data_IF_790699304972
#
_entry.id   IF_790699304972
#
_cell.length_a   1.000
_cell.length_b   1.000
_cell.length_c   1.000
_cell.angle_alpha   90.00
_cell.angle_beta   90.00
_cell.angle_gamma   90.00
#
_symmetry.space_group_name_H-M   'P 1'
#
loop_
_entity.id
_entity.type
_entity.pdbx_description
1 polymer ?
#
# COMPACT_ATOMS: atom_id res chain seq x y z
N UNK A 1 22.71 -73.95 -26.51
CA UNK A 1 24.12 -75.07 -26.56
C UNK A 1 25.04 -73.48 -25.98
N UNK A 2 25.62 -73.92 -25.09
CA UNK A 2 26.67 -73.11 -24.36
C UNK A 2 26.34 -71.85 -24.05
N UNK A 3 26.87 -71.18 -23.07
CA UNK A 3 27.80 -70.36 -22.60
C UNK A 3 29.47 -70.70 -22.47
N UNK A 4 30.14 -70.16 -22.41
CA UNK A 4 31.07 -69.16 -21.35
C UNK A 4 31.39 -68.31 -20.87
N UNK A 5 31.16 -67.69 -20.07
CA UNK A 5 31.87 -66.87 -18.66
C UNK A 5 33.87 -66.12 -19.35
N UNK A 6 33.75 -64.89 -18.78
CA UNK A 6 34.53 -64.79 -17.72
C UNK A 6 34.62 -63.20 -17.20
N UNK A 7 33.79 -62.83 -15.93
CA UNK A 7 34.82 -63.38 -14.32
C UNK A 7 36.11 -62.14 -14.30
N UNK A 8 36.33 -60.78 -13.78
CA UNK A 8 36.77 -60.11 -13.26
C UNK A 8 37.30 -59.18 -11.73
N UNK A 9 37.39 -60.04 -10.74
CA UNK A 9 37.31 -59.53 -9.54
C UNK A 9 37.84 -58.11 -9.02
N UNK A 10 37.11 -57.53 -8.39
CA UNK A 10 37.25 -56.90 -6.94
C UNK A 10 38.18 -56.34 -6.04
N UNK A 11 38.39 -55.06 -5.46
CA UNK A 11 38.33 -55.00 -3.99
C UNK A 11 38.19 -53.60 -4.05
N UNK A 12 37.63 -53.45 -2.15
CA UNK A 12 37.50 -52.61 -1.40
C UNK A 12 38.10 -53.20 -0.21
N UNK A 13 38.88 -52.26 0.51
CA UNK A 13 38.59 -51.90 2.12
C UNK A 13 39.06 -50.85 2.40
N UNK A 14 38.10 -50.57 3.26
CA UNK A 14 37.92 -50.07 4.98
C UNK A 14 37.33 -49.05 5.17
N UNK A 15 36.95 -49.08 6.52
CA UNK A 15 36.40 -48.37 7.26
C UNK A 15 37.18 -47.64 8.38
N UNK A 16 36.38 -46.57 9.05
CA UNK A 16 36.37 -46.14 10.83
C UNK A 16 37.85 -45.35 10.85
N UNK A 17 37.76 -44.48 11.76
CA UNK A 17 36.43 -44.18 12.77
C UNK A 17 35.99 -43.09 13.27
N UNK A 18 34.82 -43.15 14.03
CA UNK A 18 34.39 -42.29 14.96
C UNK A 18 35.32 -41.08 15.73
N UNK A 19 35.07 -40.14 16.38
CA UNK A 19 35.56 -39.49 17.07
C UNK A 19 34.37 -38.58 17.96
N UNK A 20 34.05 -39.14 18.97
CA UNK A 20 32.39 -38.50 19.71
C UNK A 20 33.14 -37.85 20.57
N UNK A 21 33.00 -36.51 20.58
CA UNK A 21 33.52 -35.62 22.22
C UNK A 21 32.31 -34.81 22.15
N UNK A 22 32.03 -35.66 23.78
CA UNK A 22 30.45 -35.02 24.43
C UNK A 22 31.86 -33.81 25.24
N UNK A 23 30.59 -32.50 24.78
CA UNK A 23 31.07 -31.29 25.73
C UNK A 23 29.21 -31.40 26.57
N UNK A 24 28.81 -31.58 27.74
CA UNK A 24 28.66 -31.19 28.29
C UNK A 24 27.56 -29.66 28.75
N UNK A 25 25.97 -30.51 28.57
CA UNK A 25 25.40 -29.15 29.01
C UNK A 25 25.70 -28.27 30.02
N UNK A 26 25.66 -27.30 30.63
CA UNK A 26 26.03 -26.72 31.46
C UNK A 26 24.72 -25.84 31.61
N UNK A 27 23.79 -26.13 32.48
CA UNK A 27 22.32 -25.47 33.02
C UNK A 27 22.86 -24.39 33.76
N UNK A 28 23.31 -23.19 33.38
CA UNK A 28 23.07 -22.15 34.74
C UNK A 28 21.54 -21.68 34.96
N UNK A 29 21.16 -22.39 36.19
CA UNK A 29 20.17 -21.65 37.36
C UNK A 29 20.38 -20.40 37.53
N UNK A 30 19.95 -19.24 36.66
CA UNK A 30 19.99 -17.67 37.74
C UNK A 30 18.77 -17.93 38.50
N UNK A 31 18.96 -17.56 39.72
CA UNK A 31 17.98 -17.50 40.80
C UNK A 31 17.49 -16.23 40.89
N UNK A 32 16.31 -16.39 41.10
CA UNK A 32 15.49 -15.41 41.52
C UNK A 32 15.88 -14.37 42.05
N UNK A 33 15.73 -12.78 41.64
CA UNK A 33 15.79 -11.50 42.70
C UNK A 33 14.80 -10.46 42.31
N UNK A 34 13.43 -10.65 42.81
CA UNK A 34 12.67 -9.64 43.05
C UNK A 34 12.98 -9.18 43.88
N UNK A 35 13.07 -7.57 43.36
CA UNK A 35 13.15 -6.12 44.06
C UNK A 35 11.64 -5.68 43.88
N UNK A 36 11.51 -5.58 45.30
CA UNK A 36 9.78 -5.05 45.63
C UNK A 36 10.21 -3.60 45.28
N UNK A 37 9.72 -3.27 44.08
CA UNK A 37 9.81 -1.23 45.01
C UNK A 37 8.56 -0.82 44.83
N UNK A 38 8.66 -0.38 45.97
CA UNK A 38 7.48 -0.14 46.79
C UNK A 38 7.38 1.61 46.46
N UNK A 39 6.18 1.69 45.17
CA UNK A 39 5.87 2.87 44.82
C UNK A 39 4.89 3.52 46.05
N UNK A 40 5.53 4.67 46.92
CA UNK A 40 4.28 5.29 47.88
C UNK A 40 3.79 6.45 47.23
N UNK A 41 2.57 6.25 46.95
CA UNK A 41 1.36 6.94 46.65
C UNK A 41 1.24 8.50 47.88
N UNK A 42 1.67 9.15 47.84
CA UNK A 42 1.30 10.47 48.36
C UNK A 42 0.45 10.87 47.76
N UNK A 43 -0.74 11.22 49.21
CA UNK A 43 -2.63 12.01 49.00
C UNK A 43 -1.92 12.94 48.94
N UNK A 44 -2.09 13.98 48.27
CA UNK A 44 -2.67 15.64 48.05
C UNK A 44 -3.91 16.00 49.26
N UNK A 45 -3.53 16.52 50.11
CA UNK A 45 -4.76 17.22 51.02
C UNK A 45 -5.27 18.14 50.24
N UNK A 46 -6.92 18.10 50.58
CA UNK A 46 -8.11 18.75 49.80
C UNK A 46 -7.86 19.81 51.07
N UNK A 47 -7.96 21.38 51.26
CA UNK A 47 -8.85 22.60 51.53
C UNK A 47 -9.50 23.49 50.33
N UNK A 48 -10.47 24.48 50.99
CA UNK A 48 -11.73 24.20 50.87
C UNK A 48 -12.39 25.50 50.32
N UNK A 49 -13.64 25.20 49.84
CA UNK A 49 -14.19 26.74 48.94
C UNK A 49 -14.56 27.62 50.02
N UNK A 50 -14.18 29.43 49.73
CA UNK A 50 -14.57 30.27 50.38
C UNK A 50 -15.38 31.09 48.85
N UNK A 51 -16.50 31.52 49.27
CA UNK A 51 -17.31 32.38 48.44
C UNK A 51 -17.04 33.81 48.97
N UNK A 52 -16.99 34.83 48.80
CA UNK A 52 -17.17 36.47 49.10
C UNK A 52 -17.07 37.39 47.74
N UNK A 53 -18.27 37.52 47.03
CA UNK A 53 -18.61 39.22 46.87
C UNK A 53 -17.47 40.31 46.34
N UNK A 54 -17.91 40.40 45.07
CA UNK A 54 -18.38 42.18 44.34
C UNK A 54 -17.29 43.17 44.98
N UNK A 55 -16.30 43.82 43.72
CA UNK A 55 -16.23 44.89 43.54
C UNK A 55 -15.96 45.14 42.24
N UNK A 56 -16.79 46.04 41.39
CA UNK A 56 -17.00 47.12 40.89
C UNK A 56 -16.32 48.09 40.53
N UNK A 57 -15.06 48.07 39.68
CA UNK A 57 -14.41 49.48 38.74
C UNK A 57 -14.73 49.24 37.31
N UNK A 58 -15.32 50.63 37.07
CA UNK A 58 -15.66 50.95 35.55
C UNK A 58 -13.95 51.42 34.84
N UNK A 59 -13.69 50.54 34.03
CA UNK A 59 -12.74 50.96 33.27
C UNK A 59 -13.20 50.48 31.54
N UNK A 60 -13.16 52.38 30.87
CA UNK A 60 -13.61 52.32 29.74
C UNK A 60 -12.49 51.71 28.95
N UNK A 61 -12.48 50.54 28.04
CA UNK A 61 -11.44 49.83 26.57
C UNK A 61 -12.45 49.54 25.86
N UNK A 62 -11.84 50.53 24.26
CA UNK A 62 -12.69 50.38 23.31
C UNK A 62 -13.18 49.32 22.62
N UNK A 63 -14.17 49.22 22.13
CA UNK A 63 -14.84 48.35 21.34
C UNK A 63 -14.07 47.94 20.15
N UNK A 64 -13.31 47.41 20.21
CA UNK A 64 -12.32 46.68 19.40
C UNK A 64 -12.95 45.13 18.65
N UNK A 65 -13.97 45.17 18.14
CA UNK A 65 -15.04 44.25 17.38
C UNK A 65 -13.88 42.96 17.49
N UNK A 66 -13.45 41.75 18.13
CA UNK A 66 -13.31 40.85 17.89
C UNK A 66 -13.94 40.01 16.59
N UNK A 67 -13.33 40.24 15.28
CA UNK A 67 -14.30 39.17 14.70
C UNK A 67 -13.84 38.14 15.06
N UNK A 68 -15.10 36.66 15.25
CA UNK A 68 -14.79 35.19 15.35
C UNK A 68 -13.60 34.88 14.20
N UNK A 69 -12.28 34.29 14.77
CA UNK A 69 -11.62 33.68 13.75
C UNK A 69 -12.15 32.57 13.04
N UNK A 70 -12.69 32.70 11.66
CA UNK A 70 -13.04 31.95 10.71
C UNK A 70 -12.44 30.76 10.87
N UNK A 71 -13.12 29.72 11.44
CA UNK A 71 -13.37 28.22 11.37
C UNK A 71 -12.53 28.25 10.09
N UNK A 72 -11.48 27.51 9.61
CA UNK A 72 -11.15 26.74 8.43
C UNK A 72 -12.87 26.15 7.77
N UNK A 73 -13.32 27.17 6.80
CA UNK A 73 -14.04 26.40 6.20
C UNK A 73 -14.12 25.31 5.53
N UNK A 74 -14.74 24.40 5.39
CA UNK A 74 -15.23 23.13 5.37
C UNK A 74 -15.18 22.77 4.01
N UNK A 75 -14.35 22.53 2.94
CA UNK A 75 -14.91 22.33 1.47
C UNK A 75 -15.98 22.51 1.55
N UNK A 76 -16.67 23.13 0.21
CA UNK A 76 -17.92 23.03 0.19
C UNK A 76 -18.11 21.47 -0.44
N UNK A 77 -19.41 20.90 0.02
CA UNK A 77 -19.93 19.28 0.26
C UNK A 77 -19.50 19.10 -1.43
N UNK A 78 -18.50 17.53 -1.88
CA UNK A 78 -18.31 17.57 -3.25
C UNK A 78 -19.27 17.75 -4.11
N UNK A 79 -19.56 18.67 -5.27
CA UNK A 79 -20.27 18.40 -6.45
C UNK A 79 -20.66 17.05 -7.20
N UNK A 80 -22.08 17.20 -8.09
CA UNK A 80 -22.57 16.11 -7.81
C UNK A 80 -21.98 14.83 -8.92
N UNK A 81 -20.55 15.29 -9.04
CA UNK A 81 -20.06 14.76 -10.71
C UNK A 81 -18.43 14.08 -9.69
N UNK A 82 -18.54 12.85 -10.38
CA UNK A 82 -17.46 11.77 -9.92
C UNK A 82 -15.91 12.31 -10.01
N UNK A 83 -15.09 12.50 -8.75
CA UNK A 83 -13.55 13.08 -9.01
C UNK A 83 -12.80 12.32 -9.04
N UNK A 84 -11.59 11.97 -9.66
CA UNK A 84 -10.50 11.41 -9.45
C UNK A 84 -9.27 12.12 -9.03
N UNK A 85 -8.66 12.13 -7.66
CA UNK A 85 -7.41 12.79 -6.75
C UNK A 85 -6.15 11.69 -7.25
N UNK A 86 -5.59 12.38 -6.95
CA UNK A 86 -3.62 11.30 -7.78
C UNK A 86 -2.78 12.33 -6.26
N UNK A 87 -2.60 11.66 -5.14
CA UNK A 87 -1.40 11.81 -4.30
C UNK A 87 -0.16 11.12 -4.72
N UNK A 88 0.79 12.06 -4.62
CA UNK A 88 2.23 11.47 -4.53
C UNK A 88 2.77 10.71 -3.42
N UNK A 89 2.16 9.35 -3.18
CA UNK A 89 3.02 8.70 -2.32
C UNK A 89 4.15 7.67 -2.19
N UNK A 90 5.19 8.47 -3.74
CA UNK A 90 6.43 8.72 -2.97
C UNK A 90 7.00 7.65 -4.52
N UNK A 91 8.51 7.71 -4.48
CA UNK A 91 9.15 7.06 -5.38
C UNK A 91 9.96 6.46 -4.80
N UNK A 92 10.55 5.13 -6.05
CA UNK A 92 11.62 4.28 -5.96
C UNK A 92 12.80 3.92 -6.89
N UNK A 93 13.91 3.64 -6.68
CA UNK A 93 14.62 3.36 -8.00
C UNK A 93 14.64 1.82 -8.10
N UNK A 94 14.54 1.02 -9.07
CA UNK A 94 14.68 -0.31 -9.10
C UNK A 94 15.90 -0.44 -10.24
N UNK A 95 16.36 -1.94 -10.39
CA UNK A 95 16.78 -2.54 -11.59
C UNK A 95 15.97 -2.65 -12.54
N UNK A 96 15.69 -2.05 -13.80
CA UNK A 96 15.01 -2.47 -14.69
C UNK A 96 15.42 -4.16 -15.03
N UNK A 97 15.79 -4.55 -15.16
CA UNK A 97 16.77 -5.52 -16.00
C UNK A 97 15.54 -6.76 -15.34
N UNK A 98 14.76 -6.82 -13.98
CA UNK A 98 13.35 -7.46 -13.44
C UNK A 98 12.43 -7.85 -14.52
N UNK A 99 12.28 -6.27 -15.28
CA UNK A 99 11.35 -6.13 -16.01
C UNK A 99 11.47 -6.50 -17.40
N UNK A 100 12.82 -7.14 -17.54
CA UNK A 100 13.37 -7.79 -18.87
C UNK A 100 13.52 -6.28 -19.75
N UNK A 101 13.84 -5.37 -19.51
CA UNK A 101 14.41 -4.16 -19.77
C UNK A 101 16.27 -3.64 -19.48
N UNK A 102 16.48 -2.90 -20.54
CA UNK A 102 17.71 -2.32 -19.83
C UNK A 102 17.90 -1.18 -19.81
N UNK A 103 18.86 -0.36 -18.82
CA UNK A 103 18.87 1.06 -18.58
C UNK A 103 19.02 2.17 -19.86
N UNK A 104 19.48 1.59 -20.98
CA UNK A 104 19.23 2.05 -22.38
C UNK A 104 17.89 2.32 -23.09
N UNK A 105 17.06 1.53 -22.75
CA UNK A 105 15.73 1.48 -23.35
C UNK A 105 14.32 1.90 -22.09
N UNK A 106 15.25 2.28 -21.30
CA UNK A 106 13.95 2.99 -20.34
C UNK A 106 14.12 4.37 -20.12
N UNK A 107 13.09 5.84 -20.13
CA UNK A 107 13.51 6.90 -19.81
C UNK A 107 13.90 7.33 -18.52
N UNK A 108 13.62 6.23 -17.69
CA UNK A 108 14.16 6.75 -16.45
C UNK A 108 14.02 5.41 -15.34
N UNK A 109 15.10 4.88 -14.32
CA UNK A 109 14.97 4.01 -13.57
C UNK A 109 13.96 4.20 -12.17
N UNK A 110 13.43 5.48 -12.30
CA UNK A 110 12.49 5.80 -11.06
C UNK A 110 11.23 5.42 -11.35
N UNK A 111 10.56 4.47 -10.10
CA UNK A 111 9.47 4.34 -10.42
C UNK A 111 8.61 5.18 -9.26
N UNK A 112 7.11 5.81 -10.02
CA UNK A 112 6.62 6.32 -9.09
C UNK A 112 5.66 5.42 -8.05
N UNK A 113 5.32 5.42 -7.12
CA UNK A 113 3.76 5.15 -6.02
C UNK A 113 2.67 5.97 -5.71
N UNK A 114 2.18 5.91 -6.79
CA UNK A 114 0.61 7.07 -6.20
C UNK A 114 -0.08 6.15 -5.75
N UNK A 115 -1.17 6.91 -5.08
CA UNK A 115 -2.08 6.56 -3.91
C UNK A 115 -3.47 7.12 -4.97
N UNK A 116 -4.35 6.72 -4.90
CA UNK A 116 -5.58 7.52 -5.42
C UNK A 116 -7.06 7.66 -4.77
N UNK A 117 -7.86 8.40 -4.55
CA UNK A 117 -9.03 8.78 -3.81
C UNK A 117 -10.06 9.01 -5.42
N UNK A 118 -11.07 8.03 -5.26
CA UNK A 118 -12.26 8.15 -6.13
C UNK A 118 -13.26 8.85 -5.46
N UNK A 119 -13.44 10.19 -5.53
CA UNK A 119 -14.15 10.58 -5.01
C UNK A 119 -15.98 10.56 -5.84
N UNK A 120 -16.79 9.66 -5.33
CA UNK A 120 -18.38 9.68 -6.70
C UNK A 120 -19.53 10.15 -5.18
N UNK A 121 -20.17 10.22 -5.90
CA UNK A 121 -21.79 10.59 -4.98
C UNK A 121 -22.44 9.88 -4.34
N UNK A 122 -21.84 8.51 -4.47
CA UNK A 122 -22.52 7.49 -3.89
C UNK A 122 -21.75 6.72 -2.51
N UNK A 123 -20.19 7.35 -2.85
CA UNK A 123 -19.41 6.72 -1.89
C UNK A 123 -17.47 7.35 -2.23
N UNK A 124 -17.37 6.55 -1.16
CA UNK A 124 -15.73 7.18 -1.75
C UNK A 124 -14.51 5.84 -1.72
N UNK A 125 -13.59 6.05 -2.40
CA UNK A 125 -13.22 4.47 -3.06
C UNK A 125 -11.49 5.06 -2.59
N UNK A 126 -10.43 5.03 -1.53
CA UNK A 126 -9.38 4.40 -1.92
C UNK A 126 -8.42 3.50 -2.58
N UNK A 127 -7.73 4.07 -3.24
CA UNK A 127 -7.00 2.91 -4.04
C UNK A 127 -5.72 3.48 -4.12
N UNK A 128 -4.53 1.36 -4.04
CA UNK A 128 -3.50 1.59 -3.14
C UNK A 128 -3.21 2.44 -2.65
N UNK A 129 -3.48 2.30 -1.22
CA UNK A 129 -2.92 3.64 -0.10
C UNK A 129 -1.32 3.22 0.23
N UNK A 130 -0.79 3.31 -1.09
CA UNK A 130 1.08 3.96 -0.78
C UNK A 130 2.15 2.78 -0.42
N UNK A 131 3.17 3.28 -0.23
CA UNK A 131 4.30 2.52 0.26
C UNK A 131 5.13 2.65 1.21
N UNK A 132 4.78 3.61 2.34
CA UNK A 132 5.38 4.37 3.38
C UNK A 132 4.00 4.63 4.36
N UNK A 133 4.15 3.84 5.41
CA UNK A 133 3.17 3.92 6.36
C UNK A 133 2.74 5.57 6.77
N UNK A 134 2.06 6.19 7.13
CA UNK A 134 2.10 7.30 7.71
C UNK A 134 3.11 7.21 9.24
N UNK A 135 2.43 6.52 9.88
CA UNK A 135 2.96 5.64 11.03
C UNK A 135 4.21 6.00 10.91
N UNK A 136 4.83 5.59 10.07
CA UNK A 136 6.76 4.98 9.78
C UNK A 136 7.12 6.63 9.36
N UNK A 137 6.46 8.00 8.81
CA UNK A 137 6.40 9.14 8.43
C UNK A 137 7.44 9.43 9.74
N UNK A 138 8.53 10.40 9.05
CA UNK A 138 9.62 11.23 10.11
C UNK A 138 9.96 12.45 9.09
N UNK A 139 9.93 13.43 9.24
CA UNK A 139 10.52 14.85 8.40
C UNK A 139 11.85 15.30 8.51
N UNK A 140 12.58 13.91 8.13
CA UNK A 140 14.12 14.78 8.16
C UNK A 140 14.54 15.21 7.09
N UNK A 141 14.16 15.68 6.18
CA UNK A 141 14.37 16.30 4.99
C UNK A 141 12.94 16.84 4.40
N UNK A 142 13.65 17.22 2.95
CA UNK A 142 12.15 17.68 2.14
C UNK A 142 12.90 17.17 0.78
N UNK A 143 13.04 16.10 -0.16
CA UNK A 143 12.00 14.81 0.07
C UNK A 143 12.80 13.45 1.35
N UNK A 144 12.05 12.90 2.50
CA UNK A 144 12.69 12.11 2.96
C UNK A 144 12.44 10.67 1.94
N UNK A 145 14.06 10.07 2.49
CA UNK A 145 13.83 8.60 2.19
C UNK A 145 13.63 7.65 3.61
N UNK A 146 13.05 6.93 3.06
CA UNK A 146 12.47 5.54 3.78
C UNK A 146 13.29 4.46 3.09
N UNK A 147 13.43 3.94 4.46
CA UNK A 147 14.05 2.95 4.35
C UNK A 147 13.82 1.73 4.83
N UNK A 148 13.10 0.38 4.22
CA UNK A 148 12.30 -0.39 4.30
C UNK A 148 13.06 -1.82 4.53
N UNK A 149 12.82 -2.69 5.57
CA UNK A 149 13.29 -3.83 5.26
C UNK A 149 12.18 -4.67 5.12
N UNK A 150 11.80 -5.52 3.98
CA UNK A 150 10.70 -6.40 3.69
C UNK A 150 10.72 -8.17 4.22
N UNK A 151 10.49 -8.83 4.76
CA UNK A 151 10.10 -10.45 4.78
C UNK A 151 11.17 -11.21 3.78
N UNK A 152 11.51 -10.35 2.73
CA UNK A 152 12.21 -11.45 1.80
C UNK A 152 13.43 -11.08 2.49
N UNK A 153 13.84 -10.02 3.26
CA UNK A 153 15.40 -9.29 3.70
C UNK A 153 15.49 -8.33 3.01
N UNK A 154 14.79 -7.76 1.63
CA UNK A 154 15.09 -7.03 0.35
C UNK A 154 14.81 -5.47 0.89
N UNK A 155 15.94 -4.67 1.08
CA UNK A 155 15.65 -3.31 1.18
C UNK A 155 15.22 -2.79 0.30
N UNK A 156 14.65 -2.04 0.47
CA UNK A 156 13.89 -0.57 -0.62
C UNK A 156 13.98 0.39 0.13
N UNK A 157 14.51 1.24 -0.65
CA UNK A 157 14.41 2.79 -0.19
C UNK A 157 13.23 3.88 -0.97
N UNK A 158 12.12 4.29 -0.34
CA UNK A 158 11.18 5.16 -1.08
C UNK A 158 11.04 6.54 -0.26
N UNK A 159 11.49 7.58 -1.36
CA UNK A 159 11.77 8.97 -1.29
C UNK A 159 10.59 9.39 -1.40
N UNK A 160 9.49 10.17 -0.44
CA UNK A 160 8.31 10.51 0.04
C UNK A 160 8.53 12.08 0.23
N UNK A 161 7.13 12.86 -0.02
CA UNK A 161 7.50 14.44 0.65
C UNK A 161 6.71 14.99 1.80
N UNK A 162 5.37 13.94 1.51
CA UNK A 162 4.49 14.37 2.40
C UNK A 162 3.68 12.70 2.49
N UNK A 163 2.77 12.62 3.59
CA UNK A 163 1.82 11.49 3.92
C UNK A 163 0.85 11.15 3.66
N UNK A 164 0.47 10.47 3.24
CA UNK A 164 -0.87 10.09 2.41
C UNK A 164 -2.19 10.65 3.13
N UNK A 165 -2.20 11.11 4.63
CA UNK A 165 -3.36 11.06 5.10
C UNK A 165 -3.41 12.66 5.57
N UNK A 166 -1.88 13.38 5.33
CA UNK A 166 -1.84 14.84 5.38
C UNK A 166 -2.47 15.32 3.96
N UNK A 167 -2.36 14.37 2.97
CA UNK A 167 -2.24 14.80 1.47
C UNK A 167 -4.41 14.81 1.29
N UNK A 168 -4.42 14.11 2.22
CA UNK A 168 -6.32 13.33 1.92
C UNK A 168 -6.46 14.95 2.37
N UNK A 169 -6.32 15.12 3.49
CA UNK A 169 -6.91 16.23 4.51
C UNK A 169 -6.90 17.52 3.66
N UNK A 170 -5.50 17.60 2.80
CA UNK A 170 -5.65 18.63 1.67
C UNK A 170 -6.60 18.85 1.29
N UNK A 171 -6.90 17.92 0.61
CA UNK A 171 -7.88 17.51 -0.88
C UNK A 171 -9.48 17.44 0.26
N UNK A 172 -9.14 17.83 1.57
CA UNK A 172 -10.96 18.04 2.18
C UNK A 172 -11.30 16.62 2.41
N UNK A 173 -10.78 15.56 2.66
CA UNK A 173 -11.34 13.79 3.29
C UNK A 173 -10.40 13.48 4.89
N UNK A 174 -11.36 13.04 5.16
CA UNK A 174 -10.26 12.26 6.29
C UNK A 174 -10.79 10.57 5.76
N UNK A 175 -9.64 10.09 7.11
CA UNK A 175 -9.97 8.73 6.77
C UNK A 175 -11.47 7.94 6.84
N UNK A 176 -12.55 9.11 8.00
CA UNK A 176 -13.52 8.25 8.63
C UNK A 176 -15.32 8.92 6.92
N UNK A 177 -14.33 9.29 6.18
CA UNK A 177 -14.72 9.51 4.78
C UNK A 177 -15.00 8.45 4.07
N UNK A 178 -14.08 7.78 4.08
CA UNK A 178 -13.93 6.44 3.06
C UNK A 178 -15.36 5.60 3.12
N UNK A 179 -15.51 5.22 2.03
CA UNK A 179 -16.95 3.81 2.24
C UNK A 179 -15.98 2.49 1.79
N UNK A 180 -14.99 2.97 0.59
CA UNK A 180 -14.61 1.26 0.05
C UNK A 180 -12.98 1.96 0.41
N UNK A 181 -12.82 0.75 0.59
CA UNK A 181 -10.93 0.33 0.33
C UNK A 181 -10.97 -0.96 -0.83
N UNK A 182 -9.78 -0.51 -1.52
CA UNK A 182 -9.46 -1.85 -2.39
C UNK A 182 -7.83 -1.41 -3.11
N UNK A 183 -7.06 -2.74 -3.63
CA UNK A 183 -5.80 -2.39 -3.96
C UNK A 183 -6.17 -3.31 -5.09
N UNK A 184 -5.49 -2.53 -5.80
CA UNK A 184 -4.21 -3.64 -7.44
C UNK A 184 -4.24 -4.79 -6.74
N UNK A 185 -3.30 -4.98 -5.90
CA UNK A 185 -2.69 -6.25 -5.39
C UNK A 185 -2.16 -6.27 -3.60
N UNK A 186 -1.52 -7.30 -3.29
CA UNK A 186 -0.96 -7.10 -2.07
C UNK A 186 0.58 -6.57 -1.62
N UNK A 187 1.31 -6.12 -3.13
CA UNK A 187 2.58 -5.80 -2.31
C UNK A 187 2.58 -4.58 -1.64
N UNK A 188 3.61 -4.62 -0.98
CA UNK A 188 4.32 -3.62 -0.39
C UNK A 188 3.91 -2.30 -0.20
N UNK A 189 4.36 -1.76 -1.49
CA UNK A 189 4.30 -0.38 -2.17
C UNK A 189 2.53 0.20 -2.42
N UNK A 190 1.71 -0.92 -2.81
CA UNK A 190 0.38 -0.59 -2.81
C UNK A 190 -0.74 -0.78 -1.29
N UNK A 191 0.15 -1.46 -0.59
CA UNK A 191 -0.65 -1.26 1.08
C UNK A 191 -0.60 -1.02 2.15
N UNK A 192 0.22 0.16 1.97
CA UNK A 192 1.61 0.78 3.45
C UNK A 192 0.44 1.73 4.15
N UNK A 193 -0.48 2.10 4.10
CA UNK A 193 -1.64 2.81 4.68
C UNK A 193 -3.11 1.86 5.18
N UNK A 194 -2.82 0.54 4.42
CA UNK A 194 -4.12 0.24 4.57
C UNK A 194 -4.94 0.13 5.90
N UNK A 195 -4.45 -0.04 7.10
CA UNK A 195 -4.88 0.13 8.41
C UNK A 195 -5.29 1.25 8.73
N UNK A 196 -5.48 2.62 8.14
CA UNK A 196 -5.49 3.53 8.41
C UNK A 196 -7.06 3.59 7.67
N UNK A 197 -7.73 2.95 7.07
CA UNK A 197 -8.84 2.67 6.45
C UNK A 197 -9.72 1.36 6.47
N UNK A 198 -9.13 1.05 7.74
CA UNK A 198 -9.83 -0.24 7.98
C UNK A 198 -11.56 -0.09 8.89
N UNK A 199 -11.81 1.14 8.64
CA UNK A 199 -13.16 1.56 9.15
C UNK A 199 -14.23 1.24 7.70
N UNK A 200 -13.39 1.28 6.28
CA UNK A 200 -14.18 1.02 5.67
C UNK A 200 -14.48 -0.48 4.86
N UNK A 201 -15.19 -0.13 3.94
CA UNK A 201 -15.91 -2.00 3.31
C UNK A 201 -14.61 -1.97 2.35
N UNK A 202 -13.66 -3.59 2.54
CA UNK A 202 -12.38 -3.88 1.77
C UNK A 202 -13.45 -4.73 0.41
N UNK A 203 -12.75 -4.65 -0.37
CA UNK A 203 -13.13 -4.67 -1.55
C UNK A 203 -12.10 -5.56 -2.47
N UNK A 204 -12.35 -6.81 -2.39
CA UNK A 204 -10.87 -7.66 -2.64
C UNK A 204 -11.11 -9.28 -3.10
N UNK A 205 -10.50 -9.58 -3.86
CA UNK A 205 -10.59 -11.02 -4.59
C UNK A 205 -10.05 -11.57 -3.66
N UNK A 206 -10.97 -13.02 -3.52
CA UNK A 206 -10.49 -13.91 -2.38
C UNK A 206 -9.13 -14.57 -2.41
N UNK A 207 -8.65 -14.94 -3.49
CA UNK A 207 -7.36 -15.25 -3.81
C UNK A 207 -6.34 -14.51 -3.72
N UNK A 208 -6.35 -13.09 -3.60
CA UNK A 208 -5.67 -12.11 -3.09
C UNK A 208 -5.67 -11.81 -1.66
N UNK A 209 -6.56 -11.82 -1.26
CA UNK A 209 -7.19 -12.05 0.48
C UNK A 209 -6.16 -13.19 1.13
N UNK A 210 -6.51 -14.49 0.20
CA UNK A 210 -5.49 -15.81 0.70
C UNK A 210 -4.24 -15.34 0.95
N UNK A 211 -3.63 -15.14 -0.11
CA UNK A 211 -2.11 -14.90 0.01
C UNK A 211 -1.62 -13.99 1.12
N UNK A 212 -2.47 -12.95 1.44
CA UNK A 212 -2.31 -11.57 2.02
C UNK A 212 -2.35 -12.35 3.36
N UNK A 213 -3.16 -13.11 4.12
CA UNK A 213 -3.08 -14.01 5.55
C UNK A 213 -2.91 -15.32 5.36
N UNK A 214 -2.25 -15.73 4.51
CA UNK A 214 -1.34 -17.09 4.40
C UNK A 214 -0.54 -17.00 5.62
N UNK A 215 -0.72 -18.50 5.95
CA UNK A 215 0.69 -18.93 7.27
C UNK A 215 2.28 -18.54 6.71
N UNK A 216 2.20 -18.44 5.65
CA UNK A 216 3.35 -17.76 4.93
C UNK A 216 3.50 -16.92 3.89
N UNK A 217 3.43 -15.63 4.00
CA UNK A 217 2.79 -14.25 2.95
C UNK A 217 4.19 -14.40 2.14
N UNK A 218 3.85 -13.76 0.90
CA UNK A 218 4.70 -13.67 -0.06
C UNK A 218 5.72 -12.11 0.57
N UNK A 219 6.91 -12.85 -0.02
CA UNK A 219 8.03 -12.41 0.93
C UNK A 219 7.97 -10.50 0.10
N UNK A 220 6.98 -10.51 -0.93
CA UNK A 220 7.00 -8.69 -0.98
C UNK A 220 6.08 -7.97 -0.56
N UNK A 221 5.46 -8.90 0.22
CA UNK A 221 4.17 -8.25 1.20
C UNK A 221 4.84 -7.49 2.31
N UNK A 222 4.13 -6.27 3.23
CA UNK A 222 4.60 -6.03 4.71
C UNK A 222 3.28 -6.11 6.09
N UNK A 223 3.17 -7.55 6.43
CA UNK A 223 1.61 -7.89 7.05
C UNK A 223 1.25 -6.61 7.88
N UNK A 224 1.92 -5.80 8.34
CA UNK A 224 1.73 -5.00 9.76
C UNK A 224 0.95 -4.21 9.24
N UNK A 225 1.30 -3.70 8.01
CA UNK A 225 0.52 -2.60 7.36
C UNK A 225 -1.00 -2.50 7.12
N UNK A 226 -1.70 -4.22 6.69
CA UNK A 226 -2.97 -4.31 6.47
C UNK A 226 -3.69 -5.47 7.28
N UNK A 227 -3.00 -5.45 8.86
CA UNK A 227 -2.90 -6.13 9.80
C UNK A 227 -5.21 -6.35 10.32
N UNK A 228 -5.45 -4.99 10.01
CA UNK A 228 -6.08 -4.34 10.95
C UNK A 228 -7.15 -5.18 9.35
N UNK A 229 -7.42 -4.81 8.97
CA UNK A 229 -8.25 -5.95 7.87
C UNK A 229 -8.77 -7.37 8.08
N UNK A 230 -7.65 -8.05 8.66
CA UNK A 230 -8.59 -9.54 8.61
C UNK A 230 -9.67 -9.67 9.30
N UNK A 231 -9.89 -8.92 9.72
CA UNK A 231 -11.48 -8.92 10.91
C UNK A 231 -12.25 -7.66 10.30
N UNK A 232 -11.72 -6.67 9.30
CA UNK A 232 -12.48 -5.55 8.82
C UNK A 232 -14.16 -5.94 7.80
N UNK A 233 -14.62 -5.21 7.74
CA UNK A 233 -15.76 -5.47 6.68
C UNK A 233 -15.36 -5.42 5.17
N UNK A 234 -15.99 -6.66 4.97
CA UNK A 234 -14.70 -7.59 3.40
C UNK A 234 -16.41 -8.08 2.70
N UNK A 235 -15.64 -7.54 1.65
CA UNK A 235 -16.45 -7.92 0.36
C UNK A 235 -15.68 -8.53 -1.04
N UNK A 236 -16.22 -10.12 -0.71
CA UNK A 236 -15.30 -11.04 -1.47
C UNK A 236 -15.67 -10.55 -3.05
N UNK A 237 -15.40 -9.95 -4.02
CA UNK A 237 -15.46 -9.96 -5.86
C UNK A 237 -15.43 -11.45 -6.34
N UNK A 238 -16.43 -11.90 -6.78
CA UNK A 238 -16.63 -13.53 -6.89
C UNK A 238 -16.20 -13.25 -8.97
N UNK A 239 -16.74 -12.22 -9.19
CA UNK A 239 -16.77 -12.34 -11.01
C UNK A 239 -15.33 -11.43 -11.65
N UNK A 240 -14.59 -11.31 -12.91
CA UNK A 240 -14.08 -10.80 -13.43
C UNK A 240 -14.01 -9.24 -13.11
N UNK A 241 -15.61 -9.04 -13.15
CA UNK A 241 -15.57 -7.34 -13.01
C UNK A 241 -16.68 -7.08 -11.92
N UNK A 242 -16.10 -6.28 -11.40
CA UNK A 242 -16.87 -5.55 -10.22
C UNK A 242 -17.12 -3.84 -10.46
N UNK A 243 -18.99 -3.39 -10.59
CA UNK A 243 -19.02 -2.16 -10.31
C UNK A 243 -19.19 -1.75 -9.12
N UNK A 244 -18.42 -0.38 -8.15
CA UNK A 244 -17.91 0.04 -6.99
C UNK A 244 -19.35 0.22 -6.83
N UNK A 245 -20.10 1.18 -7.53
CA UNK A 245 -20.97 2.48 -7.40
C UNK A 245 -22.68 1.47 -7.56
N UNK A 246 -22.34 0.76 -9.02
CA UNK A 246 -23.47 -0.11 -9.87
C UNK A 246 -24.15 0.80 -10.63
N UNK A 247 -23.50 2.00 -11.35
CA UNK A 247 -23.78 3.13 -12.38
C UNK A 247 -22.42 2.78 -13.18
N UNK A 248 -21.78 1.97 -13.33
CA UNK A 248 -20.89 1.76 -14.13
C UNK A 248 -20.06 2.59 -14.66
N UNK A 249 -19.61 3.56 -13.72
CA UNK A 249 -18.47 4.77 -13.17
C UNK A 249 -17.54 4.31 -12.91
N UNK A 250 -17.24 3.37 -11.99
CA UNK A 250 -16.00 2.92 -11.56
C UNK A 250 -16.45 1.09 -11.53
N UNK A 251 -15.03 0.63 -12.02
CA UNK A 251 -15.13 -0.34 -12.06
C UNK A 251 -13.48 -1.13 -12.20
N UNK A 252 -13.53 -2.30 -11.44
CA UNK A 252 -12.68 -2.79 -11.30
C UNK A 252 -12.49 -4.60 -11.91
N UNK A 253 -11.20 -4.69 -12.30
CA UNK A 253 -11.23 -5.80 -13.53
C UNK A 253 -10.50 -6.58 -13.12
N UNK A 254 -10.59 -7.66 -12.82
CA UNK A 254 -9.26 -9.26 -12.53
C UNK A 254 -8.46 -8.42 -14.23
N UNK A 255 -7.06 -8.83 -13.33
CA UNK A 255 -5.85 -8.21 -14.57
C UNK A 255 -5.16 -9.53 -13.78
N UNK A 256 -5.00 -10.47 -13.41
CA UNK A 256 -4.38 -11.57 -12.57
C UNK A 256 -2.61 -11.91 -13.49
N UNK A 257 -1.97 -12.56 -12.92
CA UNK A 257 -0.57 -12.76 -13.32
C UNK A 257 0.47 -12.13 -12.59
N UNK A 258 0.41 -11.18 -12.14
CA UNK A 258 1.57 -10.46 -11.59
C UNK A 258 1.56 -10.83 -9.53
N UNK A 259 0.48 -10.86 -9.35
CA UNK A 259 -0.30 -11.64 -8.32
C UNK A 259 -1.17 -12.36 -8.60
N UNK A 260 -1.42 -13.11 -8.00
CA UNK A 260 -2.96 -14.05 -8.06
C UNK A 260 -4.15 -13.31 -8.61
N UNK A 261 -4.90 -12.45 -8.03
CA UNK A 261 -5.80 -12.15 -7.68
C UNK A 261 -5.41 -9.88 -8.60
N UNK A 262 -4.17 -10.44 -8.96
CA UNK A 262 -4.24 -8.74 -9.42
C UNK A 262 -5.56 -7.88 -10.04
N UNK A 263 -5.15 -6.78 -10.21
CA UNK A 263 -6.40 -6.07 -10.85
C UNK A 263 -6.24 -4.78 -11.34
N UNK A 264 -7.19 -3.83 -12.15
CA UNK A 264 -7.02 -2.69 -12.16
C UNK A 264 -8.17 -2.14 -12.15
N UNK A 265 -7.92 -0.75 -12.14
CA UNK A 265 -9.52 0.10 -11.70
C UNK A 265 -9.97 1.20 -13.13
N UNK A 266 -10.99 0.93 -13.37
CA UNK A 266 -11.62 1.76 -14.43
C UNK A 266 -12.61 2.53 -14.12
N UNK A 267 -12.29 4.18 -14.60
CA UNK A 267 -12.71 5.32 -13.67
C UNK A 267 -13.15 6.12 -14.93
N UNK A 268 -14.68 6.30 -15.26
CA UNK A 268 -15.05 7.27 -16.30
C UNK A 268 -15.39 8.13 -15.90
N UNK A 269 -14.68 9.49 -16.05
CA UNK A 269 -14.37 10.49 -15.46
C UNK A 269 -15.84 11.65 -16.55
N UNK A 270 -16.46 12.34 -16.35
CA UNK A 270 -17.27 13.43 -17.37
C UNK A 270 -16.95 13.95 -17.95
N UNK A 271 -15.44 14.90 -17.74
CA UNK A 271 -14.60 15.59 -18.74
C UNK A 271 -13.32 14.76 -19.17
N UNK A 272 -12.78 14.32 -18.10
CA UNK A 272 -11.41 13.10 -18.79
C UNK A 272 -11.74 12.24 -19.42
N UNK A 273 -12.96 11.97 -19.66
CA UNK A 273 -13.19 10.35 -20.19
C UNK A 273 -12.86 9.14 -19.56
N UNK A 274 -12.87 7.98 -19.81
CA UNK A 274 -12.33 7.17 -18.97
C UNK A 274 -10.85 6.94 -18.72
N UNK A 275 -10.10 6.29 -17.38
CA UNK A 275 -9.07 6.20 -17.33
C UNK A 275 -9.22 4.37 -16.61
N UNK A 276 -7.89 4.68 -16.87
CA UNK A 276 -7.86 2.87 -16.16
C UNK A 276 -6.07 2.81 -15.52
N UNK A 277 -6.51 2.87 -13.86
CA UNK A 277 -5.57 2.75 -13.05
C UNK A 277 -4.79 1.42 -13.25
N UNK A 278 -3.67 1.50 -13.44
CA UNK A 278 -3.52 -0.22 -14.31
C UNK A 278 -2.97 -1.33 -12.81
N UNK A 279 -2.32 -1.21 -11.74
CA UNK A 279 -1.61 -1.53 -10.93
C UNK A 279 -0.26 -1.75 -11.38
N UNK A 280 -0.12 -2.85 -10.96
CA UNK A 280 1.69 -3.68 -11.81
C UNK A 280 1.10 -4.77 -13.16
N UNK A 281 0.08 -4.22 -13.74
CA UNK A 281 -0.18 -4.89 -15.50
C UNK A 281 0.78 -4.68 -16.27
N UNK A 282 1.64 -3.04 -15.63
CA UNK A 282 2.62 -2.53 -16.45
C UNK A 282 3.44 -1.97 -15.36
N UNK A 283 5.27 -1.80 -15.42
CA UNK A 283 5.76 -0.92 -14.47
C UNK A 283 6.30 0.45 -15.40
N UNK A 284 6.81 0.07 -16.81
CA UNK A 284 7.37 0.81 -17.89
C UNK A 284 6.52 1.33 -18.93
N UNK A 285 6.14 1.84 -19.42
CA UNK A 285 5.33 2.42 -20.87
C UNK A 285 6.25 1.63 -21.87
N UNK A 286 7.82 1.30 -21.49
CA UNK A 286 8.63 0.69 -22.72
C UNK A 286 8.12 -1.13 -22.59
N UNK A 287 8.02 -1.72 -21.29
CA UNK A 287 7.05 -2.46 -20.80
C UNK A 287 6.28 -2.95 -21.65
N UNK A 288 4.98 -2.44 -22.06
CA UNK A 288 4.37 -2.54 -22.52
C UNK A 288 4.16 -2.14 -24.18
N UNK A 289 4.80 -1.53 -24.70
CA UNK A 289 5.45 -1.03 -25.96
C UNK A 289 6.09 -2.43 -26.37
N UNK A 290 6.84 -3.08 -26.03
CA UNK A 290 8.01 -4.04 -26.13
C UNK A 290 7.53 -5.35 -25.78
N UNK A 291 6.24 -5.42 -25.00
CA UNK A 291 6.09 -6.31 -24.68
C UNK A 291 6.14 -7.54 -24.09
N UNK A 292 6.80 -6.73 -22.66
CA UNK A 292 8.35 -7.84 -21.28
C UNK A 292 7.75 -7.95 -20.76
N UNK A 293 7.11 -8.76 -19.88
CA UNK A 293 6.57 -9.40 -18.54
C UNK A 293 7.80 -9.35 -17.63
N UNK A 294 7.33 -8.78 -16.41
CA UNK A 294 8.21 -8.83 -15.60
C UNK A 294 8.47 -10.61 -15.07
N UNK A 295 10.25 -10.60 -14.64
CA UNK A 295 10.84 -12.04 -14.30
C UNK A 295 9.93 -12.61 -12.63
N UNK A 296 9.35 -11.73 -12.21
CA UNK A 296 8.87 -12.21 -10.73
C UNK A 296 7.08 -12.31 -10.95
N UNK A 297 6.58 -12.04 -12.03
CA UNK A 297 5.00 -11.87 -11.88
C UNK A 297 5.16 -13.38 -11.54
N UNK A 298 3.68 -13.63 -10.56
CA UNK A 298 3.21 -14.85 -10.16
C UNK A 298 3.05 -16.00 -11.66
N UNK A 299 2.40 -15.67 -12.50
CA UNK A 299 2.24 -16.08 -13.64
C UNK A 299 2.55 -15.22 -15.06
N UNK A 300 3.70 -15.76 -15.48
CA UNK A 300 3.90 -14.84 -16.75
C UNK A 300 3.02 -14.72 -18.06
N UNK A 301 2.35 -15.79 -18.18
CA UNK A 301 1.57 -16.26 -18.98
C UNK A 301 0.25 -15.79 -18.92
N UNK A 302 -0.42 -15.74 -17.86
CA UNK A 302 -1.69 -15.09 -17.42
C UNK A 302 -1.26 -13.62 -17.45
N UNK A 303 -0.25 -13.07 -16.91
CA UNK A 303 0.57 -11.80 -17.08
C UNK A 303 0.00 -11.48 -18.81
N UNK A 304 0.32 -11.94 -19.22
CA UNK A 304 0.17 -11.84 -20.86
C UNK A 304 -1.29 -11.49 -21.63
N UNK A 305 -2.13 -12.91 -20.90
CA UNK A 305 -3.56 -12.81 -21.55
C UNK A 305 -4.00 -11.65 -20.62
N UNK A 306 -4.21 -11.17 -19.26
CA UNK A 306 -4.61 -9.87 -19.23
C UNK A 306 -4.08 -9.08 -19.34
N UNK A 307 -3.24 -8.57 -20.32
CA UNK A 307 -2.34 -7.39 -20.31
C UNK A 307 -3.12 -7.31 -22.00
N UNK A 308 -3.51 -8.19 -22.85
CA UNK A 308 -4.44 -8.14 -23.95
C UNK A 308 -5.98 -8.23 -23.67
N UNK A 309 -6.17 -8.94 -22.77
CA UNK A 309 -7.72 -8.14 -22.31
C UNK A 309 -7.75 -6.94 -21.99
N UNK A 310 -6.86 -6.34 -21.46
CA UNK A 310 -6.62 -4.68 -21.16
C UNK A 310 -6.35 -4.31 -22.34
N UNK A 311 -5.97 -4.10 -23.31
CA UNK A 311 -5.67 -3.85 -23.94
C UNK A 311 -6.73 -3.68 -25.44
N UNK A 312 -7.30 -4.75 -25.19
CA UNK A 312 -8.90 -4.97 -26.03
C UNK A 312 -10.05 -3.74 -25.44
N UNK A 313 -9.93 -3.69 -24.26
CA UNK A 313 -10.96 -2.92 -23.12
C UNK A 313 -10.36 -1.50 -23.29
N UNK A 314 -9.46 -1.12 -23.36
CA UNK A 314 -8.72 0.47 -24.03
C UNK A 314 -8.98 0.70 -25.63
N UNK A 315 -9.00 -0.30 -26.27
CA UNK A 315 -9.21 -0.25 -27.96
C UNK A 315 -10.61 0.23 -28.03
N UNK A 316 -11.38 -0.65 -26.98
CA UNK A 316 -12.94 -0.53 -26.93
C UNK A 316 -13.39 0.73 -26.36
N UNK A 317 -13.16 1.23 -25.37
CA UNK A 317 -13.45 2.18 -24.33
C UNK A 317 -12.88 3.54 -24.60
N UNK A 318 -11.54 3.29 -25.55
CA UNK A 318 -11.35 4.93 -26.14
C UNK A 318 -10.50 5.19 -24.33
N UNK A 319 -10.49 4.59 -23.86
CA UNK A 319 -10.03 4.79 -22.35
C UNK A 319 -8.26 5.09 -22.14
N UNK A 320 -7.81 5.79 -21.72
CA UNK A 320 -6.31 6.24 -20.93
C UNK A 320 -6.07 5.58 -20.40
N UNK A 321 -5.11 4.64 -20.50
CA UNK A 321 -3.74 3.65 -19.15
C UNK A 321 -3.19 4.58 -18.38
N UNK A 322 -3.70 4.82 -17.53
CA UNK A 322 -2.18 5.36 -16.71
C UNK A 322 -1.47 3.97 -15.74
N UNK A 323 -0.32 3.91 -15.94
CA UNK A 323 0.65 3.48 -15.57
C UNK A 323 0.90 3.93 -14.25
N UNK A 324 0.89 3.11 -12.72
CA UNK A 324 1.23 3.99 -11.77
C UNK A 324 2.31 3.82 -11.25
N UNK A 325 3.23 3.17 -11.87
CA UNK A 325 4.64 3.19 -11.80
C UNK A 325 5.75 3.56 -12.69
N UNK A 326 4.85 4.52 -13.94
CA UNK A 326 5.55 5.45 -14.99
C UNK A 326 5.44 6.89 -14.08
N UNK A 327 6.91 6.98 -13.60
CA UNK A 327 7.84 8.12 -13.39
C UNK A 327 7.15 9.38 -13.84
N UNK A 328 7.33 9.63 -15.28
CA UNK A 328 7.42 10.81 -16.51
C UNK A 328 5.78 10.56 -16.47
N UNK A 329 5.34 9.66 -16.53
CA UNK A 329 3.62 9.81 -16.59
C UNK A 329 3.10 10.45 -15.68
N UNK A 330 3.06 10.32 -14.32
CA UNK A 330 3.05 10.64 -13.33
C UNK A 330 3.25 11.67 -12.57
N UNK A 331 4.51 12.29 -13.28
CA UNK A 331 4.57 14.11 -12.84
C UNK A 331 4.25 15.08 -13.29
N UNK A 332 3.60 14.41 -14.56
CA UNK A 332 2.30 15.17 -15.48
C UNK A 332 1.05 15.36 -15.49
N UNK A 333 0.83 14.14 -14.06
CA UNK A 333 -0.67 14.12 -13.53
C UNK A 333 -0.89 15.59 -12.66
N UNK A 334 -2.20 15.93 -12.25
CA UNK A 334 -2.12 17.25 -11.56
C UNK A 334 -2.14 15.94 -9.74
N UNK A 335 -1.95 17.14 -9.07
CA UNK A 335 -1.56 16.25 -8.04
C UNK A 335 -2.78 16.70 -6.94
N UNK A 336 -3.35 15.94 -5.56
CA UNK A 336 -4.18 16.45 -4.72
C UNK A 336 -3.72 17.95 -4.08
N UNK A 337 -4.61 18.71 -3.80
CA UNK A 337 -5.66 19.06 -3.80
C UNK A 337 -6.81 19.00 -5.73
N UNK A 338 -5.75 19.29 -6.12
CA UNK A 338 -6.42 19.11 -7.59
C UNK A 338 -6.99 18.02 -8.10
N UNK A 339 -7.52 18.03 -8.60
CA UNK A 339 -8.19 16.49 -9.12
C UNK A 339 -9.05 16.36 -10.81
N UNK A 340 -8.78 15.28 -11.02
CA UNK A 340 -9.30 15.49 -12.52
C UNK A 340 -11.07 14.57 -12.31
N UNK A 341 -11.97 15.11 -12.97
CA UNK A 341 -13.38 15.34 -13.32
C UNK A 341 -13.87 14.92 -14.79
#
# INVERSE_FOLDING_TARGET
MALPTSMGRSRQPSASPRTSSRRTRSSHVLRRSWVTDTIRVVKQPHLPAFVLAAASLLHLLACGGAQPSASPERPAPPGNNLRLYVFDCGSLNVDPVRFRLTKEEVATTELSAPCFLIAHPQGRLIWDPGAVPDADWVPTGDPVVHHLVLPDLGERDVTLRKPLMAQLSEAGYSPGDITYLAFSHYHWDHTANANGFAGATWLVRQVERDAMFAEKTPGVTRPSTYAALKNSKTVIIPSDEHDVFGDGSVIMKLAAGHTPGHQVLYVKLPTTGGVVLSGDLYHFPEARTLKRVATFDFDQAQSSVSRDAIEAFLAKTGAQLWIQHDHVGNTRLKKAPEYYE
#
